data_IF_588356202298
#
_entry.id   IF_588356202298
#
_cell.length_a   1.000
_cell.length_b   1.000
_cell.length_c   1.000
_cell.angle_alpha   90.00
_cell.angle_beta   90.00
_cell.angle_gamma   90.00
#
_symmetry.space_group_name_H-M   'P 1'
#
loop_
_entity.id
_entity.type
_entity.pdbx_description
1 polymer ?
#
# COMPACT_ATOMS: atom_id res chain seq x y z
N UNK A 1 70.12 3.76 22.61
CA UNK A 1 70.31 2.70 22.95
C UNK A 1 69.80 1.41 24.00
N UNK A 2 68.38 1.26 23.96
CA UNK A 2 67.61 1.22 22.93
C UNK A 2 66.26 0.12 23.79
N UNK A 3 65.90 0.83 24.52
CA UNK A 3 64.75 -0.11 25.43
C UNK A 3 63.93 0.64 26.47
N UNK A 4 64.06 2.21 26.95
CA UNK A 4 63.37 3.08 27.89
C UNK A 4 62.55 3.99 26.31
N UNK A 5 63.26 4.03 25.11
CA UNK A 5 61.93 5.30 24.25
C UNK A 5 61.24 3.78 23.61
N UNK A 6 61.63 2.18 23.71
CA UNK A 6 59.93 1.54 23.01
C UNK A 6 58.79 1.71 24.30
N UNK A 7 59.10 1.92 25.98
CA UNK A 7 57.93 1.54 26.27
C UNK A 7 57.19 2.67 26.44
N UNK A 8 57.58 4.01 26.44
CA UNK A 8 56.84 5.55 26.23
C UNK A 8 56.13 4.99 24.85
N UNK A 9 56.31 4.63 23.98
CA UNK A 9 55.45 4.25 22.75
C UNK A 9 54.27 3.08 23.10
N UNK A 10 54.42 2.24 23.91
CA UNK A 10 53.44 1.16 23.94
C UNK A 10 52.49 1.89 25.07
N UNK A 11 52.53 2.21 25.68
CA UNK A 11 51.72 3.49 27.04
C UNK A 11 51.15 4.38 26.34
N UNK A 12 51.14 4.90 25.50
CA UNK A 12 50.31 6.00 24.65
C UNK A 12 49.55 5.13 23.45
N UNK A 13 49.79 4.26 23.47
CA UNK A 13 48.42 3.50 22.48
C UNK A 13 47.44 2.61 23.13
N UNK A 14 46.75 2.87 24.21
CA UNK A 14 45.26 2.96 24.11
C UNK A 14 44.24 3.91 23.98
N UNK A 15 44.33 4.79 22.90
CA UNK A 15 43.22 6.01 22.43
C UNK A 15 43.56 6.01 21.15
N UNK A 16 42.37 5.36 20.50
CA UNK A 16 41.85 5.85 18.91
C UNK A 16 41.52 4.45 18.17
N UNK A 17 40.95 3.47 19.13
CA UNK A 17 39.90 2.67 17.77
C UNK A 17 38.66 2.59 18.62
N UNK A 18 38.06 4.31 19.03
CA UNK A 18 36.75 4.46 18.62
C UNK A 18 36.11 3.64 17.49
N UNK A 19 35.76 2.39 17.51
CA UNK A 19 34.99 1.51 16.88
C UNK A 19 33.77 2.18 16.75
N UNK A 20 33.56 2.57 15.25
CA UNK A 20 32.55 3.62 14.81
C UNK A 20 31.45 2.50 15.26
N UNK A 21 30.97 2.35 15.86
CA UNK A 21 29.79 1.26 15.93
C UNK A 21 28.40 2.07 15.52
N UNK A 22 27.78 1.27 14.52
CA UNK A 22 26.57 2.12 14.19
C UNK A 22 25.49 2.38 14.88
N UNK A 23 25.12 3.37 14.71
CA UNK A 23 24.18 4.22 15.81
C UNK A 23 22.43 3.89 15.26
N UNK A 24 22.66 3.30 14.09
CA UNK A 24 21.45 3.28 13.57
C UNK A 24 21.25 1.78 12.83
N UNK A 25 20.30 0.81 12.93
CA UNK A 25 19.92 -0.66 12.57
C UNK A 25 19.26 -0.69 11.57
N UNK A 26 19.44 -1.86 10.58
CA UNK A 26 18.71 -2.45 9.28
C UNK A 26 17.14 -1.88 9.33
N UNK A 27 16.54 -2.37 10.61
CA UNK A 27 14.90 -1.68 11.21
C UNK A 27 14.68 -0.62 10.00
N UNK A 28 13.28 -0.54 9.57
CA UNK A 28 12.65 0.32 8.51
C UNK A 28 11.66 0.53 9.75
N UNK A 29 11.14 1.56 10.18
CA UNK A 29 9.97 2.15 11.32
C UNK A 29 8.80 2.19 9.81
N UNK A 30 7.70 1.61 10.41
CA UNK A 30 6.25 2.01 9.48
C UNK A 30 5.34 2.79 9.71
N UNK A 31 5.09 3.92 8.85
CA UNK A 31 3.79 4.61 9.32
C UNK A 31 2.75 4.34 9.14
N UNK A 32 1.68 4.29 9.62
CA UNK A 32 0.35 3.63 9.14
C UNK A 32 -0.78 4.57 9.43
N UNK A 33 -1.41 4.83 8.00
CA UNK A 33 -2.72 6.08 9.01
C UNK A 33 -4.07 4.70 9.03
N UNK A 34 -4.85 5.24 9.97
CA UNK A 34 -5.35 4.68 11.15
C UNK A 34 -6.87 5.15 10.46
N UNK A 35 -6.99 6.42 10.67
CA UNK A 35 -7.95 6.98 9.56
C UNK A 35 -8.48 6.83 8.16
N UNK A 36 -9.41 6.79 7.61
CA UNK A 36 -9.93 6.83 6.96
C UNK A 36 -9.09 7.62 5.38
N UNK A 37 -8.91 8.75 5.49
CA UNK A 37 -7.98 9.49 4.43
C UNK A 37 -7.11 10.63 5.63
N UNK A 38 -6.08 10.99 4.47
CA UNK A 38 -5.13 11.85 5.06
C UNK A 38 -5.61 13.07 4.76
N UNK A 39 -6.42 13.19 4.19
CA UNK A 39 -6.97 14.35 4.01
C UNK A 39 -7.74 14.82 4.59
N UNK A 40 -7.60 15.81 5.80
CA UNK A 40 -9.40 16.19 6.94
C UNK A 40 -9.50 17.60 6.75
N UNK A 41 -10.62 18.14 7.54
CA UNK A 41 -10.67 19.64 7.74
C UNK A 41 -9.95 20.48 8.93
N UNK A 42 -9.59 21.53 8.41
CA UNK A 42 -8.92 22.48 10.38
C UNK A 42 -10.58 22.42 11.14
N UNK A 43 -9.82 21.59 12.14
CA UNK A 43 -10.34 21.47 13.62
C UNK A 43 -10.44 20.51 13.50
N UNK A 44 -10.46 19.31 12.76
CA UNK A 44 -10.78 17.91 12.75
C UNK A 44 -9.36 17.07 13.38
N UNK A 45 -9.77 16.15 13.78
CA UNK A 45 -8.78 15.21 14.20
C UNK A 45 -8.07 13.85 13.06
N UNK A 46 -6.61 13.34 13.52
CA UNK A 46 -6.51 12.52 12.42
C UNK A 46 -5.62 11.51 13.45
N UNK A 47 -5.32 10.43 13.08
CA UNK A 47 -4.48 9.19 13.92
C UNK A 47 -3.58 8.57 12.82
N UNK A 48 -2.38 8.26 13.32
CA UNK A 48 -1.07 7.53 12.84
C UNK A 48 -0.79 6.65 13.81
N UNK A 49 -0.39 5.22 13.65
CA UNK A 49 0.30 4.96 14.16
C UNK A 49 2.04 3.74 13.39
N UNK A 50 2.67 4.18 14.47
CA UNK A 50 3.99 3.54 14.12
C UNK A 50 4.07 2.40 14.75
N UNK A 51 4.61 1.32 13.45
CA UNK A 51 5.01 0.47 13.99
C UNK A 51 6.86 -0.12 13.64
N UNK A 52 7.66 -1.01 14.43
CA UNK A 52 8.85 -1.18 14.11
C UNK A 52 9.06 -2.84 13.98
N UNK A 53 9.28 -3.36 13.12
CA UNK A 53 9.70 -4.63 12.53
C UNK A 53 10.71 -5.40 13.44
N UNK A 54 10.72 -5.05 14.81
CA UNK A 54 12.18 -6.10 15.76
C UNK A 54 11.09 -6.30 16.90
N UNK A 55 10.74 -7.88 16.76
CA UNK A 55 10.15 -8.69 17.94
C UNK A 55 10.58 -8.23 18.98
N UNK A 56 12.25 -7.69 19.20
CA UNK A 56 12.61 -7.67 20.86
C UNK A 56 12.18 -6.58 21.09
N UNK A 57 11.26 -6.18 21.84
CA UNK A 57 10.56 -4.75 22.38
C UNK A 57 10.90 -4.25 23.34
N UNK A 58 11.32 -3.29 23.16
CA UNK A 58 11.78 -1.67 23.78
C UNK A 58 12.24 -0.50 22.71
N UNK A 59 11.61 -0.24 22.02
CA UNK A 59 11.90 0.86 21.14
C UNK A 59 10.79 2.17 21.84
N UNK A 60 11.52 3.15 22.02
CA UNK A 60 10.62 4.61 22.09
C UNK A 60 10.66 4.99 20.87
N UNK A 61 9.15 5.39 20.53
CA UNK A 61 8.91 6.15 19.08
C UNK A 61 8.94 7.75 19.13
N UNK A 62 9.88 8.30 18.50
CA UNK A 62 9.95 9.54 18.27
C UNK A 62 9.02 9.43 16.08
N UNK A 63 8.33 10.83 16.64
CA UNK A 63 7.32 11.60 15.59
C UNK A 63 8.35 12.59 14.81
N UNK A 64 8.35 13.08 14.38
CA UNK A 64 8.86 14.02 12.90
C UNK A 64 7.79 14.55 11.93
N UNK A 65 7.59 15.57 11.82
CA UNK A 65 7.25 16.02 10.31
C UNK A 65 8.71 16.96 9.39
N UNK A 66 8.18 16.59 8.56
CA UNK A 66 9.84 17.03 7.73
C UNK A 66 10.37 16.73 8.25
N UNK A 67 11.68 17.47 8.57
CA UNK A 67 13.04 17.67 8.98
C UNK A 67 12.83 17.59 10.76
N UNK A 68 11.30 18.14 11.11
CA UNK A 68 10.91 18.72 12.98
C UNK A 68 11.09 17.62 13.25
N UNK A 69 11.86 16.87 14.69
CA UNK A 69 11.11 15.92 15.50
C UNK A 69 9.73 16.67 16.22
N UNK A 70 8.90 16.09 16.76
CA UNK A 70 7.89 16.44 17.16
C UNK A 70 7.94 15.92 18.54
N UNK A 71 7.67 16.83 19.82
CA UNK A 71 7.48 16.70 21.12
C UNK A 71 6.75 15.20 21.44
N UNK A 72 5.33 14.77 20.92
CA UNK A 72 4.74 13.28 21.00
C UNK A 72 5.47 12.25 21.38
N UNK A 73 5.67 11.36 21.83
CA UNK A 73 6.51 10.22 21.47
C UNK A 73 5.48 8.91 22.07
N UNK A 74 5.76 7.74 21.47
CA UNK A 74 4.82 6.23 21.55
C UNK A 74 4.29 6.31 20.61
N UNK A 75 3.97 5.21 20.03
CA UNK A 75 3.43 3.87 19.34
C UNK A 75 1.85 4.87 18.09
N UNK A 76 1.53 5.68 18.83
CA UNK A 76 0.28 6.08 18.58
C UNK A 76 0.70 7.75 18.70
N UNK A 77 0.32 8.24 17.59
CA UNK A 77 0.34 9.67 17.26
C UNK A 77 -0.90 10.59 17.09
N UNK A 78 -1.62 11.43 17.66
CA UNK A 78 -2.87 12.04 17.02
C UNK A 78 -2.79 13.33 17.02
N UNK A 79 -3.43 13.88 15.82
CA UNK A 79 -3.43 15.07 15.29
C UNK A 79 -5.04 15.42 16.19
N UNK A 80 -4.94 16.90 16.90
CA UNK A 80 -5.96 17.10 17.16
C UNK A 80 -6.50 18.42 17.53
N UNK A 81 -7.53 18.64 16.84
CA UNK A 81 -8.04 20.06 16.30
C UNK A 81 -7.15 20.85 15.31
N UNK A 82 -6.94 20.19 14.05
CA UNK A 82 -5.89 20.33 13.03
C UNK A 82 -5.86 21.91 12.94
N UNK A 83 -5.04 22.36 12.63
CA UNK A 83 -4.47 23.60 11.79
C UNK A 83 -4.01 23.73 10.37
N UNK A 84 -4.42 24.36 9.67
CA UNK A 84 -4.06 24.44 8.44
C UNK A 84 -2.45 24.48 8.59
N UNK A 85 -1.84 24.90 9.03
CA UNK A 85 -0.35 24.48 9.21
C UNK A 85 0.65 23.57 10.11
N UNK A 86 -0.39 22.79 10.16
CA UNK A 86 -0.07 21.52 10.81
C UNK A 86 -0.07 20.26 9.96
N UNK A 87 -0.62 20.24 8.77
CA UNK A 87 -0.62 19.45 7.45
C UNK A 87 1.04 19.36 7.38
N UNK A 88 1.56 18.40 6.75
CA UNK A 88 2.50 17.94 6.13
C UNK A 88 2.60 16.50 5.42
N UNK A 89 4.21 16.42 5.78
CA UNK A 89 4.83 14.66 5.44
C UNK A 89 5.00 14.28 7.08
N UNK A 90 4.70 13.57 7.80
CA UNK A 90 4.73 12.75 9.16
C UNK A 90 5.66 11.63 8.89
N UNK A 91 6.54 11.29 9.39
CA UNK A 91 7.34 10.07 9.73
C UNK A 91 7.88 9.20 10.86
N UNK A 92 8.44 8.08 11.38
CA UNK A 92 8.29 7.72 12.80
C UNK A 92 9.66 7.13 12.93
N UNK A 93 10.13 7.05 13.95
CA UNK A 93 11.67 6.51 14.17
C UNK A 93 11.52 5.63 15.52
N UNK A 94 12.43 4.46 15.28
CA UNK A 94 12.37 3.81 16.90
C UNK A 94 13.64 4.21 17.41
N UNK A 95 13.78 4.35 18.52
CA UNK A 95 14.94 4.98 19.13
C UNK A 95 14.75 3.80 20.71
N UNK A 96 16.22 3.45 21.18
CA UNK A 96 16.93 2.23 22.11
C UNK A 96 18.20 2.63 22.88
N UNK A 97 18.04 2.34 23.94
CA UNK A 97 19.16 2.73 24.50
C UNK A 97 19.95 1.38 24.43
N UNK A 98 21.63 1.22 24.32
CA UNK A 98 22.30 0.24 24.26
C UNK A 98 23.60 0.53 25.06
N UNK A 99 24.76 -0.45 24.79
CA UNK A 99 26.11 -0.50 25.18
C UNK A 99 26.52 0.51 24.58
N UNK A 100 26.68 0.84 23.36
CA UNK A 100 27.19 1.72 22.27
C UNK A 100 26.40 2.80 22.34
N UNK A 101 25.34 3.28 23.40
CA UNK A 101 24.47 4.56 23.34
C UNK A 101 23.27 4.39 22.58
N UNK A 102 22.21 5.30 22.65
CA UNK A 102 21.49 5.36 21.91
C UNK A 102 21.45 5.16 19.99
N UNK A 103 20.58 4.04 20.34
CA UNK A 103 20.84 3.25 18.41
C UNK A 103 19.11 3.57 18.10
N UNK A 104 19.44 4.16 16.51
CA UNK A 104 18.25 4.20 16.15
C UNK A 104 17.72 3.67 14.44
N UNK A 105 16.43 3.18 14.87
CA UNK A 105 16.05 2.57 13.14
C UNK A 105 16.32 3.20 12.49
N UNK A 106 16.14 2.99 10.89
CA UNK A 106 15.95 3.88 9.89
C UNK A 106 14.45 4.69 10.22
N UNK A 107 14.08 6.33 9.88
CA UNK A 107 12.71 6.11 9.44
C UNK A 107 11.87 5.71 8.45
N UNK A 108 10.63 6.05 9.04
CA UNK A 108 9.59 5.59 8.00
C UNK A 108 9.45 5.87 6.99
N UNK A 109 8.78 5.51 5.42
CA UNK A 109 8.48 6.56 4.95
C UNK A 109 7.78 7.61 5.57
N UNK A 110 7.88 8.93 4.76
CA UNK A 110 6.51 9.98 5.32
C UNK A 110 5.43 9.35 5.01
N UNK A 111 4.34 9.70 5.47
CA UNK A 111 2.85 9.69 5.10
C UNK A 111 2.18 11.61 4.78
N UNK A 112 2.36 11.93 3.73
CA UNK A 112 1.23 13.11 3.21
C UNK A 112 0.28 13.84 4.16
N UNK A 113 0.27 14.29 5.28
CA UNK A 113 -1.18 14.50 5.60
C UNK A 113 -1.75 16.04 4.90
N UNK A 114 -2.96 16.33 4.38
CA UNK A 114 -3.46 17.70 4.42
C UNK A 114 -4.52 18.45 5.17
N UNK A 115 -4.13 19.37 5.69
CA UNK A 115 -5.17 20.14 6.60
C UNK A 115 -5.79 21.34 5.70
N UNK A 116 -6.68 20.60 5.19
CA UNK A 116 -8.08 21.62 4.20
C UNK A 116 -9.11 22.66 5.12
N UNK A 117 -8.61 24.01 5.12
CA UNK A 117 -9.91 25.01 5.19
C UNK A 117 -10.62 25.69 4.87
N UNK A 118 -11.05 24.80 3.38
CA UNK A 118 -12.12 24.59 2.95
C UNK A 118 -13.39 23.88 3.22
N UNK A 119 -14.58 24.03 2.45
CA UNK A 119 -15.90 23.58 2.98
C UNK A 119 -16.18 22.43 2.58
N UNK A 120 -15.28 22.06 1.30
CA UNK A 120 -15.88 20.65 0.54
C UNK A 120 -14.10 19.94 0.50
N UNK A 121 -14.47 18.54 0.84
CA UNK A 121 -13.30 17.37 0.47
C UNK A 121 -13.49 16.81 -0.41
N UNK A 122 -13.32 16.10 -1.43
CA UNK A 122 -13.52 15.05 -2.21
C UNK A 122 -12.42 13.67 -1.63
N UNK A 123 -13.23 12.85 -1.52
CA UNK A 123 -12.25 11.64 -1.05
C UNK A 123 -12.23 10.77 -2.23
N UNK A 124 -11.21 10.08 -1.82
CA UNK A 124 -10.81 8.83 -3.11
C UNK A 124 -10.63 7.96 -2.26
N UNK A 125 -10.88 6.54 -3.01
CA UNK A 125 -10.11 5.25 -2.34
C UNK A 125 -8.51 5.64 -1.83
N UNK A 126 -8.41 4.81 -0.84
CA UNK A 126 -6.87 4.84 0.19
C UNK A 126 -6.13 3.67 -1.16
N UNK A 127 -6.68 2.73 -1.57
CA UNK A 127 -5.93 1.91 -2.90
C UNK A 127 -6.45 2.58 -4.19
N UNK A 128 -5.39 1.90 -5.03
CA UNK A 128 -5.33 2.81 -6.59
C UNK A 128 -6.56 1.53 -7.40
N UNK A 129 -7.21 1.64 -7.78
CA UNK A 129 -8.50 1.03 -8.59
C UNK A 129 -7.59 0.48 -10.10
N UNK A 130 -8.10 -0.34 -9.70
CA UNK A 130 -7.46 -1.46 -11.60
C UNK A 130 -8.39 -1.47 -12.55
N UNK A 131 -8.10 -1.13 -13.55
CA UNK A 131 -9.00 -1.47 -14.56
C UNK A 131 -10.30 -2.09 -14.60
N UNK A 132 -11.21 -1.43 -14.65
CA UNK A 132 -12.42 -2.86 -14.68
C UNK A 132 -13.34 -2.48 -13.08
N UNK A 133 -12.58 -2.10 -12.56
CA UNK A 133 -13.40 -1.69 -10.89
C UNK A 133 -13.87 -0.81 -11.06
N UNK A 134 -14.82 -0.57 -9.81
CA UNK A 134 -16.02 0.58 -9.87
C UNK A 134 -15.09 1.60 -8.88
N UNK A 135 -14.97 2.89 -9.16
CA UNK A 135 -14.61 4.02 -8.44
C UNK A 135 -15.58 4.50 -7.94
N UNK A 136 -15.59 4.24 -6.41
CA UNK A 136 -16.20 5.54 -5.45
C UNK A 136 -15.25 6.42 -4.78
N UNK A 137 -15.73 7.87 -5.23
CA UNK A 137 -15.60 8.98 -5.23
C UNK A 137 -16.89 9.51 -3.66
N UNK A 138 -16.30 10.15 -2.31
CA UNK A 138 -17.77 10.25 -1.60
C UNK A 138 -16.81 12.34 -1.13
N UNK A 139 -17.74 12.68 -1.75
CA UNK A 139 -17.61 14.39 -1.12
C UNK A 139 -18.20 14.49 -0.02
N UNK A 140 -17.19 15.42 0.87
CA UNK A 140 -17.65 15.27 2.82
C UNK A 140 -18.29 17.01 2.31
N UNK A 141 -18.62 17.70 3.25
CA UNK A 141 -18.94 18.90 3.63
C UNK A 141 -18.76 19.03 4.79
N UNK A 142 -18.34 20.63 5.29
CA UNK A 142 -18.63 20.90 7.13
C UNK A 142 -19.97 21.04 6.91
N UNK A 143 -20.16 20.16 8.19
CA UNK A 143 -21.43 20.15 8.90
C UNK A 143 -22.74 19.12 7.71
N UNK A 144 -23.81 19.44 7.98
CA UNK A 144 -24.79 19.08 6.91
C UNK A 144 -26.15 19.65 6.37
N UNK A 145 -25.77 20.44 5.67
CA UNK A 145 -26.49 21.77 4.90
C UNK A 145 -27.48 20.59 4.32
N UNK A 146 -28.90 21.07 3.89
CA UNK A 146 -29.75 20.57 3.22
C UNK A 146 -29.64 20.69 1.53
N UNK A 147 -28.75 20.08 1.06
CA UNK A 147 -27.75 19.88 -0.16
C UNK A 147 -29.28 19.53 -1.43
N UNK A 148 -29.01 19.84 -2.66
CA UNK A 148 -30.14 20.08 -3.18
C UNK A 148 -29.19 19.62 -4.61
N UNK A 149 -28.04 19.75 -4.99
CA UNK A 149 -27.20 19.58 -6.25
C UNK A 149 -25.59 19.09 -5.90
N UNK A 150 -25.19 18.05 -6.42
CA UNK A 150 -23.82 17.44 -6.70
C UNK A 150 -23.16 17.34 -7.72
N UNK A 151 -22.21 17.79 -7.99
CA UNK A 151 -21.31 17.94 -9.48
C UNK A 151 -20.11 17.23 -9.44
N UNK A 152 -19.77 15.84 -9.78
CA UNK A 152 -18.02 15.84 -9.83
C UNK A 152 -17.79 15.97 -11.34
N UNK A 153 -16.16 16.92 -11.60
CA UNK A 153 -15.64 17.66 -12.03
C UNK A 153 -14.43 16.43 -12.51
N UNK A 154 -14.14 16.33 -13.74
CA UNK A 154 -12.62 15.86 -14.18
C UNK A 154 -11.82 16.31 -15.17
N UNK A 155 -10.81 16.89 -14.76
CA UNK A 155 -9.87 17.42 -15.61
C UNK A 155 -11.07 18.83 -15.62
N UNK A 156 -11.69 19.21 -15.05
CA UNK A 156 -12.55 20.68 -15.06
C UNK A 156 -14.09 20.52 -15.82
N UNK A 157 -13.75 19.20 -16.29
CA UNK A 157 -15.51 19.08 -17.03
C UNK A 157 -16.14 18.12 -16.47
N UNK A 158 -17.20 18.18 -16.44
CA UNK A 158 -18.24 17.45 -15.56
C UNK A 158 -18.69 16.39 -16.14
N UNK A 159 -18.45 15.37 -15.25
CA UNK A 159 -18.83 14.26 -15.42
C UNK A 159 -20.05 13.36 -14.91
N UNK A 160 -20.43 13.55 -13.97
CA UNK A 160 -21.39 13.37 -13.21
C UNK A 160 -22.83 14.75 -12.33
N UNK A 161 -23.67 14.10 -12.77
CA UNK A 161 -24.69 15.33 -11.64
C UNK A 161 -25.69 14.49 -10.88
N UNK A 162 -25.83 14.88 -9.81
CA UNK A 162 -26.55 14.16 -8.97
C UNK A 162 -27.81 15.39 -8.25
N UNK A 163 -29.03 14.80 -7.87
CA UNK A 163 -29.77 16.08 -7.20
C UNK A 163 -30.02 15.10 -5.82
N UNK A 164 -30.34 15.97 -5.09
CA UNK A 164 -30.45 15.57 -3.32
C UNK A 164 -29.33 15.43 -2.13
N UNK A 165 -29.51 14.88 -1.14
CA UNK A 165 -28.04 14.46 -0.48
C UNK A 165 -27.41 13.60 -0.54
N UNK A 166 -27.42 13.10 -1.79
CA UNK A 166 -26.64 12.14 -2.12
C UNK A 166 -24.83 12.84 -2.34
N UNK A 167 -24.04 12.30 -1.74
CA UNK A 167 -23.13 12.72 -1.84
C UNK A 167 -22.01 11.53 -2.54
N UNK A 168 -21.99 10.55 -3.06
CA UNK A 168 -21.17 9.36 -3.52
C UNK A 168 -21.30 9.11 -4.88
N UNK A 169 -20.46 9.50 -5.92
CA UNK A 169 -20.38 9.22 -6.86
C UNK A 169 -19.52 7.57 -7.78
N UNK A 170 -19.81 7.01 -8.36
CA UNK A 170 -19.71 5.77 -8.64
C UNK A 170 -19.53 5.96 -9.98
N UNK A 171 -18.19 5.49 -10.67
CA UNK A 171 -17.55 5.62 -12.03
C UNK A 171 -17.57 3.76 -12.13
N UNK A 172 -18.24 3.14 -12.66
CA UNK A 172 -18.34 1.59 -12.75
C UNK A 172 -17.15 1.07 -14.36
N UNK A 173 -16.44 0.54 -14.20
CA UNK A 173 -15.82 -0.38 -15.34
C UNK A 173 -15.01 0.45 -15.65
N UNK A 174 -14.19 1.30 -14.62
CA UNK A 174 -13.15 2.58 -15.03
C UNK A 174 -12.05 1.83 -16.22
N UNK A 175 -11.69 2.58 -16.51
CA UNK A 175 -10.57 2.72 -18.07
C UNK A 175 -9.32 3.78 -17.26
N UNK A 176 -7.79 3.46 -18.16
CA UNK A 176 -6.97 4.67 -17.74
C UNK A 176 -7.07 5.81 -18.54
N UNK A 177 -8.64 6.02 -19.06
CA UNK A 177 -8.96 7.54 -19.81
C UNK A 177 -9.39 8.33 -18.43
N UNK A 178 -9.89 7.40 -17.72
CA UNK A 178 -10.67 7.62 -16.23
C UNK A 178 -9.69 8.51 -15.37
N UNK A 179 -8.42 8.08 -15.18
CA UNK A 179 -7.22 8.88 -14.60
C UNK A 179 -7.52 10.52 -14.72
N UNK A 180 -7.17 10.88 -14.02
CA UNK A 180 -7.08 12.51 -13.52
C UNK A 180 -7.44 13.06 -12.54
N UNK A 181 -7.66 14.38 -12.40
CA UNK A 181 -7.90 15.65 -11.42
C UNK A 181 -9.38 15.82 -11.03
N UNK A 182 -9.77 15.25 -10.15
CA UNK A 182 -11.12 15.23 -9.71
C UNK A 182 -11.73 16.05 -8.38
N UNK A 183 -12.84 16.73 -8.71
CA UNK A 183 -13.29 18.16 -8.05
C UNK A 183 -14.95 17.84 -7.76
N UNK A 184 -15.30 18.02 -6.09
CA UNK A 184 -16.58 17.60 -6.42
C UNK A 184 -17.41 19.16 -6.08
N UNK A 185 -18.24 20.02 -6.70
CA UNK A 185 -19.33 21.17 -6.77
C UNK A 185 -20.20 20.39 -5.88
N UNK A 186 -20.18 21.43 -4.64
CA UNK A 186 -22.04 21.15 -3.96
C UNK A 186 -22.62 22.17 -3.56
N UNK A 187 -24.35 22.28 -4.16
CA UNK A 187 -24.93 23.49 -3.84
C UNK A 187 -26.23 23.30 -2.84
N UNK A 188 -26.44 24.33 -2.18
CA UNK A 188 -27.63 23.84 -1.05
C UNK A 188 -28.49 25.85 -0.39
N UNK A 189 -29.19 24.87 -0.42
CA UNK A 189 -30.55 26.49 -0.08
C UNK A 189 -30.40 26.88 1.63
N UNK A 190 -30.63 27.94 1.71
CA UNK A 190 -30.42 28.76 3.11
C UNK A 190 -31.57 30.11 2.90
N UNK A 191 -32.14 29.78 3.85
CA UNK A 191 -32.69 31.32 4.17
C UNK A 191 -33.32 31.96 2.21
N UNK A 192 -33.35 31.12 1.42
CA UNK A 192 -33.77 32.23 -0.02
C UNK A 192 -32.03 32.42 -0.79
N UNK A 193 -31.09 31.87 0.14
CA UNK A 193 -29.90 31.68 -0.59
C UNK A 193 -29.45 30.39 -0.85
N UNK A 194 -28.96 30.44 -2.27
CA UNK A 194 -27.95 29.06 -2.77
C UNK A 194 -26.36 29.39 -2.25
N UNK A 195 -25.96 28.50 -1.81
CA UNK A 195 -24.30 28.39 -1.58
C UNK A 195 -24.50 27.55 -2.43
N UNK A 196 -22.67 27.98 -2.79
CA UNK A 196 -22.05 26.49 -3.25
C UNK A 196 -20.93 26.74 -3.32
N UNK A 197 -19.91 25.49 -3.07
CA UNK A 197 -18.79 25.32 -2.73
C UNK A 197 -17.99 24.04 -3.70
N UNK A 198 -16.73 24.56 -4.14
CA UNK A 198 -15.74 23.20 -5.04
C UNK A 198 -14.82 22.56 -3.87
N UNK A 199 -14.96 21.42 -3.74
CA UNK A 199 -13.49 20.86 -3.20
C UNK A 199 -12.36 21.49 -4.11
N UNK A 200 -11.20 21.19 -3.72
CA UNK A 200 -9.54 21.14 -3.96
C UNK A 200 -9.85 19.31 -5.06
N UNK A 201 -8.67 19.91 -5.63
CA UNK A 201 -8.46 18.91 -6.83
C UNK A 201 -8.05 17.60 -5.92
N UNK A 202 -8.49 16.36 -6.07
CA UNK A 202 -7.84 15.13 -5.96
C UNK A 202 -8.07 14.41 -6.96
N UNK A 203 -6.05 13.99 -6.83
CA UNK A 203 -5.90 13.31 -8.33
C UNK A 203 -6.23 12.12 -7.87
N UNK A 204 -6.55 10.94 -8.99
CA UNK A 204 -6.92 9.90 -9.20
C UNK A 204 -5.86 9.14 -10.14
N UNK A 205 -5.38 7.94 -10.23
CA UNK A 205 -4.54 7.52 -10.95
C UNK A 205 -5.30 5.58 -10.99
N UNK A 206 -5.36 5.36 -11.94
CA UNK A 206 -5.85 4.13 -12.30
C UNK A 206 -4.86 3.21 -13.03
N UNK A 207 -4.82 2.08 -12.07
CA UNK A 207 -3.53 0.63 -12.71
C UNK A 207 -4.42 0.08 -13.98
N UNK A 208 -3.27 -0.52 -14.78
CA UNK A 208 -4.19 -1.55 -15.81
C UNK A 208 -3.56 -2.87 -14.65
N UNK A 209 -4.15 -4.29 -15.00
CA UNK A 209 -4.43 -5.08 -14.86
C UNK A 209 -3.16 -6.10 -14.81
N UNK A 210 -2.58 -5.92 -16.33
CA UNK A 210 -1.41 -6.23 -16.77
C UNK A 210 -0.61 -5.49 -17.21
N UNK A 211 0.49 -4.92 -17.09
CA UNK A 211 1.72 -4.18 -17.40
C UNK A 211 1.83 -4.50 -19.18
N UNK A 212 2.12 -3.34 -19.71
CA UNK A 212 2.30 -3.80 -21.21
C UNK A 212 3.65 -5.11 -21.54
N UNK A 213 2.81 -6.17 -22.24
CA UNK A 213 4.24 -7.08 -22.28
C UNK A 213 5.34 -6.84 -23.11
N UNK A 214 7.03 -7.04 -22.06
CA UNK A 214 7.68 -7.37 -23.10
C UNK A 214 8.52 -8.34 -23.47
N UNK A 215 8.68 -8.38 -24.73
CA UNK A 215 8.94 -9.55 -25.61
C UNK A 215 10.74 -9.68 -25.41
N UNK A 216 10.92 -10.28 -24.83
CA UNK A 216 12.69 -10.99 -24.80
C UNK A 216 13.09 -12.10 -26.19
N UNK A 217 14.46 -12.14 -26.92
CA UNK A 217 14.44 -13.24 -27.73
C UNK A 217 15.84 -13.83 -27.19
N UNK A 218 15.97 -15.02 -26.78
CA UNK A 218 16.93 -16.01 -26.36
C UNK A 218 17.18 -16.86 -27.61
N UNK A 219 18.42 -16.43 -28.42
CA UNK A 219 18.71 -17.26 -29.57
C UNK A 219 20.52 -18.11 -28.75
N UNK A 220 20.42 -18.48 -28.06
CA UNK A 220 21.31 -19.44 -27.66
C UNK A 220 21.72 -20.54 -28.39
N UNK A 221 22.27 -20.74 -30.04
CA UNK A 221 22.76 -21.80 -30.48
C UNK A 221 23.16 -23.08 -29.57
N UNK A 222 24.02 -22.98 -28.98
CA UNK A 222 24.29 -24.39 -27.63
C UNK A 222 23.11 -24.59 -26.77
N UNK A 223 22.07 -23.75 -26.85
CA UNK A 223 20.93 -24.37 -25.48
C UNK A 223 19.90 -24.72 -26.74
N UNK A 224 19.43 -24.00 -27.58
CA UNK A 224 18.21 -24.32 -28.42
C UNK A 224 18.91 -25.00 -29.80
N UNK A 225 20.10 -24.93 -30.40
CA UNK A 225 20.31 -25.77 -31.55
C UNK A 225 19.97 -24.97 -32.35
N UNK A 226 20.59 -25.13 -33.53
CA UNK A 226 20.93 -24.11 -35.17
C UNK A 226 18.73 -23.59 -35.60
N UNK A 227 18.91 -22.26 -35.93
CA UNK A 227 17.61 -21.89 -36.28
C UNK A 227 16.63 -22.40 -34.91
N UNK A 228 16.68 -22.38 -33.82
CA UNK A 228 15.97 -21.99 -32.49
C UNK A 228 15.70 -21.09 -32.06
N UNK A 229 14.90 -20.35 -31.08
CA UNK A 229 15.08 -18.93 -30.58
C UNK A 229 13.86 -19.73 -29.64
N UNK A 230 14.41 -19.03 -28.26
CA UNK A 230 13.39 -18.74 -27.22
C UNK A 230 12.74 -17.47 -26.94
N UNK A 231 11.05 -17.07 -26.93
CA UNK A 231 10.97 -16.25 -26.73
C UNK A 231 10.28 -16.11 -25.37
N UNK A 232 11.24 -14.66 -25.02
CA UNK A 232 10.21 -14.78 -23.14
C UNK A 232 9.08 -13.96 -23.35
N UNK A 233 8.08 -13.71 -22.81
CA UNK A 233 7.34 -12.60 -22.50
C UNK A 233 7.41 -12.10 -21.09
N UNK A 234 7.62 -10.74 -20.70
CA UNK A 234 7.46 -10.31 -19.45
C UNK A 234 6.63 -9.52 -19.07
N UNK A 235 5.72 -10.18 -18.59
CA UNK A 235 4.39 -9.10 -18.06
C UNK A 235 4.46 -8.69 -16.07
N UNK A 236 3.84 -7.89 -16.02
CA UNK A 236 3.73 -7.57 -14.28
C UNK A 236 2.23 -7.59 -14.09
N UNK A 237 1.93 -8.24 -13.26
CA UNK A 237 0.59 -8.04 -12.70
C UNK A 237 0.11 -7.70 -11.49
N UNK A 238 -0.96 -6.46 -11.49
CA UNK A 238 -1.29 -5.58 -10.41
C UNK A 238 -2.52 -6.57 -9.68
N UNK A 239 -2.27 -6.55 -8.73
CA UNK A 239 -3.11 -7.51 -7.72
C UNK A 239 -3.41 -6.71 -6.26
N UNK A 240 -4.97 -7.29 -5.71
CA UNK A 240 -5.28 -6.14 -4.72
C UNK A 240 -4.81 -7.74 -3.90
N UNK A 241 -4.34 -7.33 -2.13
CA UNK A 241 -4.36 -7.58 -1.52
C UNK A 241 -5.56 -8.12 -0.41
N UNK A 242 -6.56 -9.14 0.50
CA UNK A 242 -5.22 -10.25 1.09
C UNK A 242 -5.45 -11.61 -0.24
N UNK A 243 -3.85 -12.02 -0.29
CA UNK A 243 -4.22 -13.43 -0.76
C UNK A 243 -4.00 -14.12 0.30
N UNK A 244 -4.37 -15.59 0.20
CA UNK A 244 -4.24 -16.41 1.80
C UNK A 244 -3.04 -16.61 2.62
N UNK A 245 -2.92 -16.92 3.76
CA UNK A 245 -2.10 -16.51 4.99
C UNK A 245 -1.01 -17.49 5.05
N UNK A 246 -0.12 -16.50 5.40
CA UNK A 246 1.48 -17.13 5.78
C UNK A 246 2.55 -15.97 5.88
N UNK A 247 2.55 -14.62 5.51
CA UNK A 247 3.63 -13.93 4.83
C UNK A 247 3.37 -12.56 5.40
N UNK A 248 3.96 -11.54 6.52
CA UNK A 248 3.61 -10.50 6.95
C UNK A 248 3.90 -9.60 6.22
N UNK A 249 3.18 -8.34 6.05
CA UNK A 249 2.89 -7.22 4.86
C UNK A 249 4.27 -6.74 4.69
N UNK A 250 4.24 -6.38 3.16
CA UNK A 250 5.09 -5.39 2.78
C UNK A 250 4.45 -5.74 1.43
N UNK A 251 4.40 -4.13 1.23
CA UNK A 251 4.03 -3.79 -0.44
C UNK A 251 5.16 -3.80 -1.41
N UNK A 252 4.60 -5.20 -1.80
CA UNK A 252 6.43 -5.39 -2.81
C UNK A 252 5.13 -5.55 -4.24
N UNK A 253 5.83 -4.42 -4.81
CA UNK A 253 5.17 -4.77 -6.50
C UNK A 253 5.37 -5.93 -7.00
N UNK A 254 4.78 -6.22 -7.51
CA UNK A 254 4.56 -7.76 -8.12
C UNK A 254 5.80 -8.60 -8.69
N UNK A 255 6.49 -9.74 -7.90
CA UNK A 255 7.29 -10.07 -8.49
C UNK A 255 6.97 -10.97 -9.86
N UNK A 256 7.63 -10.36 -10.86
CA UNK A 256 7.76 -11.07 -12.13
C UNK A 256 7.36 -12.60 -12.99
N UNK A 257 6.13 -12.35 -13.38
CA UNK A 257 5.88 -14.12 -14.04
C UNK A 257 6.36 -14.45 -14.94
N UNK A 258 7.80 -15.06 -15.09
CA UNK A 258 8.23 -15.50 -16.08
C UNK A 258 7.35 -16.98 -16.88
N UNK A 259 6.08 -16.71 -18.51
CA UNK A 259 5.74 -17.35 -18.88
C UNK A 259 6.66 -18.09 -19.71
N UNK A 260 7.03 -19.47 -19.56
CA UNK A 260 7.24 -20.00 -20.54
C UNK A 260 6.56 -20.64 -21.24
N UNK A 261 6.53 -20.79 -22.82
CA UNK A 261 5.52 -21.60 -24.26
C UNK A 261 6.38 -22.16 -24.83
N UNK A 262 6.28 -23.19 -25.03
CA UNK A 262 6.97 -24.79 -26.07
C UNK A 262 6.80 -23.56 -27.66
N UNK A 263 7.44 -24.46 -28.81
CA UNK A 263 7.58 -24.15 -29.96
C UNK A 263 6.34 -24.12 -30.66
N UNK A 264 6.22 -22.82 -31.86
CA UNK A 264 5.39 -21.56 -31.82
C UNK A 264 6.04 -21.46 -33.25
N UNK A 265 5.08 -21.65 -34.56
CA UNK A 265 5.24 -21.64 -36.09
C UNK A 265 4.91 -20.18 -36.53
N UNK A 266 4.58 -19.49 -36.18
CA UNK A 266 3.55 -18.07 -36.41
C UNK A 266 3.31 -17.25 -35.17
N UNK A 267 3.31 -15.76 -35.50
CA UNK A 267 2.98 -15.11 -34.38
C UNK A 267 1.53 -14.66 -33.80
N UNK A 268 0.88 -15.20 -34.78
CA UNK A 268 -0.62 -14.90 -34.45
C UNK A 268 -1.06 -16.00 -33.61
N UNK A 269 -0.21 -17.27 -33.80
CA UNK A 269 -1.01 -18.28 -32.93
C UNK A 269 -0.36 -18.28 -31.37
N UNK A 270 0.36 -17.28 -31.11
CA UNK A 270 0.58 -17.15 -29.38
C UNK A 270 -0.22 -16.36 -28.73
N UNK A 271 -0.71 -15.30 -29.51
CA UNK A 271 -1.55 -14.42 -28.72
C UNK A 271 -2.54 -15.43 -28.07
N UNK A 272 -3.15 -16.36 -29.15
CA UNK A 272 -4.35 -17.22 -28.83
C UNK A 272 -4.25 -18.93 -27.79
N UNK A 273 -3.11 -18.45 -27.36
CA UNK A 273 -2.33 -20.14 -27.01
C UNK A 273 -1.90 -19.72 -25.18
N UNK A 274 -1.31 -18.47 -24.94
CA UNK A 274 -1.40 -18.44 -23.61
C UNK A 274 -1.46 -18.15 -22.69
N UNK A 275 -2.06 -19.56 -21.98
CA UNK A 275 -2.44 -20.09 -20.82
C UNK A 275 -2.01 -19.67 -19.49
N UNK A 276 -1.81 -18.88 -18.71
CA UNK A 276 -1.08 -18.27 -17.59
C UNK A 276 -1.83 -19.93 -16.85
N UNK A 277 -0.13 -20.49 -16.41
CA UNK A 277 -0.30 -21.75 -15.83
C UNK A 277 0.69 -21.12 -14.35
N UNK A 278 -0.34 -20.73 -13.48
CA UNK A 278 0.02 -20.62 -11.63
C UNK A 278 0.92 -22.02 -11.21
N UNK A 279 2.21 -22.06 -11.08
CA UNK A 279 2.87 -23.29 -10.56
C UNK A 279 2.72 -22.76 -8.96
N UNK A 280 1.57 -23.26 -8.41
CA UNK A 280 1.28 -23.51 -6.91
C UNK A 280 1.81 -25.05 -6.65
N UNK A 281 3.36 -25.22 -6.37
CA UNK A 281 3.61 -26.30 -6.10
C UNK A 281 3.45 -26.20 -4.19
N UNK A 282 2.13 -26.82 -4.04
CA UNK A 282 2.24 -27.29 -3.01
C UNK A 282 1.64 -28.97 -2.99
N UNK A 283 2.98 -29.76 -1.95
CA UNK A 283 2.50 -31.48 -2.16
C UNK A 283 0.70 -31.79 -1.33
N UNK A 284 0.26 -32.54 -2.21
CA UNK A 284 -0.81 -33.39 -1.61
C UNK A 284 -0.49 -33.78 -0.34
N UNK A 285 -1.76 -33.24 0.56
CA UNK A 285 -1.56 -34.23 1.87
C UNK A 285 -2.38 -35.66 1.75
N UNK A 286 -1.68 -36.59 2.02
CA UNK A 286 -2.20 -37.97 1.84
C UNK A 286 -3.50 -38.17 2.83
N UNK A 287 -4.12 -38.17 2.30
CA UNK A 287 -5.69 -38.63 3.10
C UNK A 287 -5.09 -40.13 3.91
N UNK A 288 -5.24 -40.08 5.23
CA UNK A 288 -5.00 -40.90 6.95
C UNK A 288 -6.66 -41.36 6.13
N UNK A 289 -6.51 -42.80 5.83
CA UNK A 289 -7.92 -43.54 6.21
C UNK A 289 -8.21 -44.20 7.61
N UNK A 290 -9.66 -43.72 7.95
CA UNK A 290 -9.94 -43.79 9.25
C UNK A 290 -10.01 -45.71 9.42
N UNK A 291 -10.20 -45.82 10.32
CA UNK A 291 -10.05 -47.77 10.73
C UNK A 291 -11.47 -47.90 10.35
N UNK A 292 -12.09 -49.59 9.77
CA UNK A 292 -13.28 -49.93 9.65
C UNK A 292 -13.78 -50.75 10.64
N UNK A 293 -14.40 -51.06 11.50
CA UNK A 293 -15.27 -51.84 12.09
C UNK A 293 -16.83 -52.43 11.58
N UNK A 294 -17.71 -53.71 11.52
CA UNK A 294 -17.83 -54.75 11.03
C UNK A 294 -19.22 -55.16 11.15
N UNK A 295 -19.57 -55.80 9.60
CA UNK A 295 -21.10 -55.71 9.31
C UNK A 295 -21.30 -56.50 10.41
N UNK A 296 -22.55 -56.39 10.53
CA UNK A 296 -23.98 -57.33 10.96
C UNK A 296 -25.04 -56.43 11.00
N UNK A 297 -26.45 -57.47 10.58
CA UNK A 297 -27.29 -57.92 9.26
C UNK A 297 -28.96 -57.21 9.33
N UNK A 298 -29.84 -57.31 8.45
CA UNK A 298 -30.78 -56.87 8.46
C UNK A 298 -32.30 -57.37 8.62
N UNK A 299 -33.15 -56.68 9.10
CA UNK A 299 -34.26 -56.99 9.06
C UNK A 299 -35.21 -56.23 9.79
N UNK A 300 -36.26 -55.05 10.04
CA UNK A 300 -37.58 -55.40 8.69
C UNK A 300 -39.07 -54.49 9.85
N UNK A 301 -39.59 -54.18 8.60
CA UNK A 301 -41.34 -53.80 8.70
C UNK A 301 -41.02 -52.15 9.70
N UNK A 302 -41.91 -51.35 8.90
CA UNK A 302 -43.72 -50.61 9.05
C UNK A 302 -43.16 -49.66 9.93
N UNK A 303 -44.19 -48.48 9.64
CA UNK A 303 -45.31 -48.12 8.93
C UNK A 303 -45.37 -46.80 8.71
N UNK A 304 -45.85 -46.28 7.73
CA UNK A 304 -46.61 -44.68 7.45
C UNK A 304 -47.65 -44.75 8.84
N UNK A 305 -47.78 -43.43 8.94
CA UNK A 305 -49.03 -42.58 9.76
C UNK A 305 -48.34 -41.35 9.81
#
# INVERSE_FOLDING_TARGET
MDTCIFLLVLVLLPQLIMSNVPKVTSFRAVVELVSENSRIFSGEGLHLRCSIPDVHSNWSVEWFRGSERLPENGENFKLWNAHIKEGGKFSCQGARESVVGIIRTMQSLPVEIDVDGGWAILKAPSHQPLTGDTLKLSCRLRGTPPIHEAILYRDGIEVIRQTGQNLSFYLSNVTLEDAGMYSCRVSWDVRRRTYSVISVNTTVNILEVLTEPLMEIQADVKMFGKNRMKLICHVQYNARAPAPPGSRAVQLQGQGATVESGEVESTQQFLRNARITTMAQHPHPRHLLPPENPKLPPELLQSSS
#
